data_IF_151502589569
#
_entry.id   IF_151502589569
#
_cell.length_a   1.000
_cell.length_b   1.000
_cell.length_c   1.000
_cell.angle_alpha   90.00
_cell.angle_beta   90.00
_cell.angle_gamma   90.00
#
_symmetry.space_group_name_H-M   'P 1'
#
loop_
_entity.id
_entity.type
_entity.pdbx_description
1 polymer ?
#
# COMPACT_ATOMS: atom_id res chain seq x y z
N UNK A 1 13.76 -17.62 2.21
CA UNK A 1 14.56 -16.11 1.92
C UNK A 1 13.02 -15.62 1.88
N UNK A 2 12.53 -14.87 2.23
CA UNK A 2 11.20 -14.43 2.61
C UNK A 2 10.82 -13.26 0.95
N UNK A 3 10.44 -13.96 0.28
CA UNK A 3 9.34 -13.59 -1.16
C UNK A 3 8.06 -13.06 -0.61
N UNK A 4 8.10 -12.33 0.42
CA UNK A 4 7.15 -11.78 1.20
C UNK A 4 7.15 -10.57 1.56
N UNK A 5 6.92 -9.49 1.18
CA UNK A 5 5.52 -8.69 1.36
C UNK A 5 5.01 -7.98 -0.18
N UNK A 6 5.91 -7.56 -1.42
CA UNK A 6 6.00 -7.54 -2.52
C UNK A 6 4.19 -6.93 -3.34
N UNK A 7 3.47 -8.06 -2.71
CA UNK A 7 2.58 -8.24 -3.72
C UNK A 7 1.22 -7.85 -2.82
N UNK A 8 1.57 -7.42 -1.14
CA UNK A 8 0.31 -7.03 -0.36
C UNK A 8 1.04 -5.63 -0.37
N UNK A 9 1.84 -5.13 -0.65
CA UNK A 9 2.54 -3.48 -1.04
C UNK A 9 1.75 -3.36 -2.17
N UNK A 10 1.85 -3.67 -3.42
CA UNK A 10 1.04 -3.69 -4.70
C UNK A 10 -0.88 -3.78 -4.64
N UNK A 11 -0.78 -4.52 -4.21
CA UNK A 11 -2.58 -4.91 -3.37
C UNK A 11 -2.59 -3.35 -2.71
N UNK A 12 -1.93 -2.90 -1.53
CA UNK A 12 -2.56 -1.76 -0.82
C UNK A 12 -2.49 -0.58 -1.72
N UNK A 13 -1.51 -0.49 -2.53
CA UNK A 13 -1.21 0.57 -3.28
C UNK A 13 -2.90 0.90 -4.49
N UNK A 14 -3.17 -0.03 -4.92
CA UNK A 14 -4.36 0.06 -6.19
C UNK A 14 -5.61 -0.17 -4.98
N UNK A 15 -5.63 -0.44 -3.87
CA UNK A 15 -6.84 0.18 -3.25
C UNK A 15 -6.84 1.24 -2.77
N UNK A 16 -5.61 2.12 -3.07
CA UNK A 16 -5.33 3.54 -2.44
C UNK A 16 -6.00 4.41 -4.39
N UNK A 17 -5.31 3.35 -4.68
CA UNK A 17 -6.07 4.28 -6.67
C UNK A 17 -7.61 4.53 -6.10
N UNK A 18 -7.82 3.30 -6.00
CA UNK A 18 -9.75 3.14 -6.00
C UNK A 18 -10.26 3.89 -5.03
N UNK A 19 -9.20 4.04 -3.71
CA UNK A 19 -10.23 4.80 -2.45
C UNK A 19 -9.71 6.40 -3.11
N UNK A 20 -8.74 6.88 -4.17
CA UNK A 20 -8.73 8.42 -4.74
C UNK A 20 -9.46 8.50 -5.88
N UNK A 21 -10.21 7.75 -6.33
CA UNK A 21 -11.40 7.63 -7.41
C UNK A 21 -12.88 7.19 -6.85
N UNK A 22 -13.14 7.50 -5.80
CA UNK A 22 -13.83 7.52 -4.72
C UNK A 22 -14.89 8.92 -4.69
N UNK A 23 -16.02 9.05 -4.40
CA UNK A 23 -16.09 10.51 -4.12
C UNK A 23 -15.58 11.49 -3.19
N UNK A 24 -14.57 12.19 -3.06
CA UNK A 24 -14.21 13.12 -2.40
C UNK A 24 -15.19 13.46 -0.64
N UNK A 25 -14.82 13.01 0.39
CA UNK A 25 -15.50 13.51 1.25
C UNK A 25 -17.03 12.40 1.61
N UNK A 26 -16.64 11.85 0.88
CA UNK A 26 -18.25 11.27 1.18
C UNK A 26 -18.02 9.87 2.15
N UNK A 27 -19.14 9.62 2.39
CA UNK A 27 -19.34 8.18 3.29
C UNK A 27 -18.92 7.58 2.88
N UNK A 28 -19.25 7.04 1.33
CA UNK A 28 -18.35 6.24 0.81
C UNK A 28 -16.97 6.06 0.51
N UNK A 29 -16.10 7.05 0.91
CA UNK A 29 -14.63 7.43 1.16
C UNK A 29 -14.54 7.07 2.51
N UNK A 30 -15.24 7.28 3.10
CA UNK A 30 -14.49 6.81 4.92
C UNK A 30 -14.82 5.87 5.09
N UNK A 31 -15.84 4.72 4.44
CA UNK A 31 -15.83 3.11 4.45
C UNK A 31 -14.99 2.59 4.19
N UNK A 32 -14.54 3.00 2.94
CA UNK A 32 -13.11 2.33 1.77
C UNK A 32 -12.04 2.63 2.75
N UNK A 33 -11.67 4.04 3.35
CA UNK A 33 -10.90 3.96 4.21
C UNK A 33 -10.49 3.52 5.39
N UNK A 34 -11.14 3.02 6.51
CA UNK A 34 -12.04 2.04 6.97
C UNK A 34 -11.41 0.78 6.77
N UNK A 35 -11.88 0.18 5.88
CA UNK A 35 -11.80 -1.29 4.80
C UNK A 35 -10.27 -1.34 4.86
N UNK A 36 -9.31 -0.40 4.09
CA UNK A 36 -8.06 -0.80 3.98
C UNK A 36 -6.91 -0.70 4.75
N UNK A 37 -7.65 0.62 6.13
CA UNK A 37 -6.92 0.51 7.30
C UNK A 37 -7.11 -0.75 7.84
N UNK A 38 -7.93 -1.28 8.28
CA UNK A 38 -8.53 -2.88 8.70
C UNK A 38 -7.59 -3.67 7.93
N UNK A 39 -7.34 -3.73 6.69
CA UNK A 39 -7.16 -4.87 6.17
C UNK A 39 -5.48 -5.10 6.06
N UNK A 40 -4.90 -3.72 5.81
CA UNK A 40 -3.05 -3.20 5.62
C UNK A 40 -2.71 -3.09 7.08
N UNK A 41 -2.94 -2.52 7.54
CA UNK A 41 -2.71 -1.26 8.95
C UNK A 41 -2.68 -1.75 10.26
N UNK A 42 -3.88 -2.59 10.39
CA UNK A 42 -4.03 -3.56 11.61
C UNK A 42 -2.54 -4.22 12.21
N UNK A 43 -2.18 -4.49 13.13
CA UNK A 43 -1.52 -5.33 13.93
C UNK A 43 -1.67 -6.29 13.52
N UNK A 44 -1.11 -7.59 12.70
CA UNK A 44 -0.89 -8.77 13.01
C UNK A 44 -2.27 -9.35 11.74
N UNK A 45 -2.42 -8.27 11.16
CA UNK A 45 -3.76 -8.13 9.77
C UNK A 45 -2.94 -9.53 8.66
N UNK A 46 -3.81 -10.51 8.18
CA UNK A 46 -3.34 -11.52 7.41
C UNK A 46 -1.87 -10.82 6.49
N UNK A 47 -2.85 -9.35 5.90
CA UNK A 47 -2.48 -8.62 4.40
C UNK A 47 -1.08 -7.62 4.95
N UNK A 48 -0.85 -7.89 6.36
CA UNK A 48 0.11 -6.34 7.32
C UNK A 48 1.24 -6.11 6.24
N UNK A 49 1.03 -4.84 5.93
CA UNK A 49 2.48 -4.30 5.27
C UNK A 49 3.49 -4.14 6.04
N UNK A 50 4.23 -5.39 5.93
CA UNK A 50 6.04 -5.34 7.06
C UNK A 50 6.55 -3.82 8.10
N UNK A 51 6.08 -2.62 6.94
CA UNK A 51 7.03 -1.55 7.17
C UNK A 51 6.26 -0.69 7.45
N UNK A 52 4.83 -0.23 7.91
CA UNK A 52 3.69 0.11 8.91
C UNK A 52 4.79 0.65 10.15
N UNK A 53 4.74 -0.73 11.19
CA UNK A 53 5.68 -1.22 12.66
C UNK A 53 5.99 0.38 13.23
N UNK A 54 7.01 0.40 12.18
CA UNK A 54 7.92 1.62 12.05
C UNK A 54 7.34 3.15 12.68
N UNK A 55 6.45 3.69 11.21
CA UNK A 55 6.20 4.93 10.80
C UNK A 55 4.96 5.08 11.76
N UNK A 56 5.20 6.16 11.90
CA UNK A 56 3.37 6.89 13.23
C UNK A 56 2.22 7.10 11.90
N UNK A 57 2.43 6.76 10.73
CA UNK A 57 1.75 6.87 9.53
C UNK A 57 0.37 6.16 9.63
N UNK A 58 0.37 4.94 10.30
CA UNK A 58 -0.38 4.23 11.17
C UNK A 58 -1.13 4.75 11.91
N UNK A 59 -0.83 5.36 12.88
CA UNK A 59 -1.62 6.46 14.44
C UNK A 59 -2.70 7.31 13.64
N UNK A 60 -1.66 8.20 12.80
CA UNK A 60 -2.08 9.47 11.97
C UNK A 60 -3.42 8.94 11.04
N UNK A 61 -3.82 7.95 9.92
CA UNK A 61 -4.30 7.52 9.21
C UNK A 61 -5.37 7.03 10.54
N UNK A 62 -5.58 6.51 11.30
CA UNK A 62 -6.28 6.15 12.27
C UNK A 62 -7.36 7.10 13.14
N UNK A 63 -6.31 8.25 13.68
CA UNK A 63 -6.91 9.34 14.26
C UNK A 63 -7.83 10.12 12.79
N UNK A 64 -7.99 10.12 11.80
CA UNK A 64 -7.73 10.78 10.87
C UNK A 64 -9.53 10.25 10.37
N UNK A 65 -9.24 9.20 10.62
CA UNK A 65 -10.07 7.95 10.23
C UNK A 65 -11.34 7.91 11.22
N UNK A 66 -11.12 8.25 12.65
CA UNK A 66 -12.02 8.39 14.24
C UNK A 66 -12.52 9.71 13.82
N UNK A 67 -11.60 10.80 13.44
CA UNK A 67 -12.05 11.90 13.87
C UNK A 67 -12.87 12.29 12.27
N UNK A 68 -13.08 11.44 11.41
CA UNK A 68 -14.18 11.63 10.28
C UNK A 68 -13.69 12.61 9.03
N UNK A 69 -12.30 12.76 9.24
CA UNK A 69 -11.37 14.11 8.75
C UNK A 69 -10.61 12.91 7.48
N UNK A 70 -11.90 12.49 6.61
CA UNK A 70 -10.87 11.41 5.54
C UNK A 70 -11.32 12.74 3.88
N UNK A 71 -9.89 12.38 3.04
CA UNK A 71 -10.17 12.87 2.32
C UNK A 71 -9.15 12.29 0.90
N UNK A 72 -8.96 12.44 0.09
CA UNK A 72 -8.02 11.73 -1.20
C UNK A 72 -6.30 11.70 -0.74
N UNK A 73 -5.99 12.95 0.50
CA UNK A 73 -4.43 12.73 0.96
C UNK A 73 -4.43 11.60 1.89
N UNK A 74 -5.27 11.33 2.40
CA UNK A 74 -5.22 10.15 3.77
C UNK A 74 -4.63 9.71 3.66
N UNK A 75 -3.98 8.48 2.63
CA UNK A 75 -2.65 7.59 2.38
C UNK A 75 -1.63 8.10 1.99
N UNK A 76 -1.32 9.48 1.51
CA UNK A 76 -0.14 9.76 0.86
C UNK A 76 0.91 9.60 1.26
N UNK A 77 1.14 9.82 2.29
CA UNK A 77 2.00 9.01 3.14
C UNK A 77 2.83 7.98 3.15
N UNK A 78 1.57 7.54 3.39
CA UNK A 78 1.27 5.48 3.48
C UNK A 78 2.02 5.37 1.56
N UNK A 79 1.72 5.91 1.28
CA UNK A 79 2.18 5.51 -0.77
C UNK A 79 3.43 5.95 -0.76
N UNK A 80 3.94 6.96 -0.28
CA UNK A 80 5.04 7.65 -0.12
C UNK A 80 6.39 6.29 0.37
N UNK A 81 5.78 5.62 1.33
CA UNK A 81 6.92 4.93 1.99
C UNK A 81 6.47 3.36 1.79
N UNK A 82 5.49 3.00 0.59
CA UNK A 82 5.55 1.86 0.01
C UNK A 82 6.36 2.03 -1.44
N UNK A 83 6.18 3.17 -1.92
CA UNK A 83 6.97 3.19 -2.92
C UNK A 83 8.83 3.36 -3.03
N UNK A 84 8.99 3.89 -1.97
CA UNK A 84 10.56 3.99 -1.10
C UNK A 84 10.74 2.00 -1.14
N UNK A 85 9.70 1.30 -0.71
CA UNK A 85 10.48 0.43 0.01
C UNK A 85 10.26 -1.01 -1.37
N UNK A 86 9.42 -0.65 -1.78
CA UNK A 86 9.34 -0.87 -3.79
C UNK A 86 10.88 -0.95 -4.82
N UNK A 87 11.09 0.14 -4.26
CA UNK A 87 12.24 0.76 -5.08
C UNK A 87 13.55 -0.04 -5.08
N UNK A 88 13.55 -0.06 -3.46
CA UNK A 88 14.83 -0.55 -2.40
C UNK A 88 15.37 -2.04 -2.71
N UNK A 89 14.07 -2.79 -2.72
CA UNK A 89 14.17 -4.18 -2.89
C UNK A 89 13.50 -5.14 -3.63
N UNK A 90 11.57 -5.16 -3.58
CA UNK A 90 11.73 -5.78 -5.04
C UNK A 90 11.76 -5.48 -6.10
N UNK A 91 11.89 -4.60 -6.59
CA UNK A 91 11.94 -3.90 -7.56
C UNK A 91 13.42 -3.98 -8.27
N UNK A 92 14.28 -3.96 -7.59
CA UNK A 92 15.42 -4.60 -8.11
C UNK A 92 16.18 -6.06 -8.22
N UNK A 93 15.31 -7.05 -7.51
CA UNK A 93 15.25 -8.25 -7.40
C UNK A 93 14.45 -9.02 -8.91
N UNK A 94 13.77 -7.78 -9.23
CA UNK A 94 12.90 -8.43 -10.25
C UNK A 94 13.77 -7.95 -11.21
N UNK A 95 14.23 -6.90 -11.53
CA UNK A 95 14.64 -6.76 -12.53
C UNK A 95 16.44 -7.84 -13.03
N UNK A 96 16.64 -8.54 -11.46
CA UNK A 96 17.86 -9.28 -11.65
C UNK A 96 16.79 -10.57 -11.94
N UNK A 97 15.84 -10.95 -11.75
CA UNK A 97 14.95 -12.05 -11.67
C UNK A 97 15.09 -12.64 -13.60
N UNK A 98 14.91 -14.34 -13.23
CA UNK A 98 14.61 -15.48 -14.49
C UNK A 98 13.42 -14.35 -15.06
N UNK A 99 12.70 -14.09 -14.25
CA UNK A 99 11.07 -14.18 -15.22
C UNK A 99 11.43 -12.55 -16.01
N UNK A 100 12.20 -11.50 -15.43
CA UNK A 100 12.36 -10.59 -16.11
C UNK A 100 13.59 -11.01 -17.32
N UNK A 101 14.69 -11.36 -17.43
CA UNK A 101 15.20 -12.08 -18.24
C UNK A 101 14.87 -13.01 -19.76
N UNK A 102 13.60 -13.96 -19.18
CA UNK A 102 13.00 -14.05 -20.19
C UNK A 102 11.80 -13.58 -20.89
N UNK A 103 11.22 -12.80 -20.39
CA UNK A 103 10.19 -11.87 -20.94
C UNK A 103 11.07 -10.51 -21.84
N UNK A 104 12.52 -10.34 -21.73
CA UNK A 104 13.45 -9.26 -22.37
C UNK A 104 13.93 -10.41 -23.47
N UNK A 105 13.92 -11.12 -23.39
CA UNK A 105 14.38 -12.66 -24.39
C UNK A 105 13.18 -12.96 -25.69
N UNK A 106 12.32 -12.95 -25.18
CA UNK A 106 10.52 -12.98 -25.96
C UNK A 106 10.32 -12.11 -26.36
N UNK A 107 11.00 -10.53 -25.97
CA UNK A 107 10.86 -9.39 -26.90
C UNK A 107 12.01 -8.85 -27.65
N UNK A 108 13.03 -9.97 -28.00
CA UNK A 108 14.42 -9.40 -28.94
C UNK A 108 13.31 -11.07 -29.94
#
# INVERSE_FOLDING_TARGET
MRNIHAEENLRFWESIIEFKQTKNKSPAMLNMGRNIQKQYLVEGAHNEVIYFCHSGVRQLIEKRINEKDVDSTLFDEAVKHVEQVLRNDPYVRFLQSTEYNDLLAKLK
#
